data_IF_886933691355
#
_entry.id   IF_886933691355
#
_cell.length_a   1.000
_cell.length_b   1.000
_cell.length_c   1.000
_cell.angle_alpha   90.00
_cell.angle_beta   90.00
_cell.angle_gamma   90.00
#
_symmetry.space_group_name_H-M   'P 1'
#
loop_
_entity.id
_entity.type
_entity.pdbx_description
1 polymer ?
#
# COMPACT_ATOMS: atom_id res chain seq x y z
N UNK A 1 -15.89 12.30 19.30
CA UNK A 1 -15.79 12.47 17.84
C UNK A 1 -14.62 12.75 17.89
N UNK A 2 -13.61 12.59 16.59
CA UNK A 2 -12.97 13.06 16.79
C UNK A 2 -12.73 13.76 15.30
N UNK A 3 -12.21 15.12 15.44
CA UNK A 3 -12.31 15.93 14.45
C UNK A 3 -11.17 16.25 13.52
N UNK A 4 -10.02 15.50 13.57
CA UNK A 4 -8.96 15.42 13.09
C UNK A 4 -8.77 14.57 12.03
N UNK A 5 -9.60 14.38 11.38
CA UNK A 5 -9.23 13.92 9.79
C UNK A 5 -8.66 15.11 9.19
N UNK A 6 -7.31 14.55 8.76
CA UNK A 6 -6.89 15.73 8.06
C UNK A 6 -7.29 15.95 6.86
N UNK A 7 -8.16 17.11 6.65
CA UNK A 7 -8.88 17.56 5.14
C UNK A 7 -8.06 17.50 4.53
N UNK A 8 -8.93 16.68 3.73
CA UNK A 8 -8.85 16.53 1.81
C UNK A 8 -7.41 17.27 0.99
N UNK A 9 -6.78 17.08 0.85
CA UNK A 9 -5.71 18.20 0.06
C UNK A 9 -6.52 18.84 -1.11
N UNK A 10 -6.47 19.81 -1.29
CA UNK A 10 -6.78 20.56 -1.83
C UNK A 10 -6.22 20.58 -3.60
N UNK A 11 -4.77 20.40 -3.36
CA UNK A 11 -4.19 19.78 -4.71
C UNK A 11 -4.22 19.04 -5.35
N UNK A 12 -5.07 18.48 -6.56
CA UNK A 12 -5.54 17.28 -7.03
C UNK A 12 -4.68 17.30 -8.72
N UNK A 13 -4.39 16.00 -9.02
CA UNK A 13 -3.84 15.86 -10.05
C UNK A 13 -4.52 16.45 -11.24
N UNK A 14 -3.96 16.83 -12.35
CA UNK A 14 -4.27 16.92 -13.66
C UNK A 14 -3.66 16.20 -15.08
N UNK A 15 -3.88 15.82 -15.67
CA UNK A 15 -3.43 14.81 -16.73
C UNK A 15 -3.80 15.43 -18.17
N UNK A 16 -2.91 16.68 -18.99
CA UNK A 16 -2.93 17.93 -19.53
C UNK A 16 -2.23 17.18 -21.13
N UNK A 17 -0.84 16.68 -20.88
CA UNK A 17 -0.01 16.19 -21.64
C UNK A 17 0.29 15.01 -21.84
N UNK A 18 0.29 14.09 -22.82
CA UNK A 18 1.34 12.89 -22.77
C UNK A 18 2.52 12.57 -22.19
N UNK A 19 3.05 11.75 -21.37
CA UNK A 19 4.09 11.98 -20.10
C UNK A 19 3.83 12.70 -18.89
N UNK A 20 2.57 13.29 -18.84
CA UNK A 20 2.49 13.79 -17.31
C UNK A 20 1.80 12.34 -16.23
N UNK A 21 2.88 12.24 -15.29
CA UNK A 21 2.91 11.62 -14.49
C UNK A 21 2.28 12.34 -12.73
N UNK A 22 2.35 11.29 -11.91
CA UNK A 22 2.05 11.63 -10.93
C UNK A 22 2.80 9.81 -10.08
N UNK A 23 3.40 9.89 -9.61
CA UNK A 23 4.39 9.41 -8.26
C UNK A 23 3.85 9.66 -6.63
N UNK A 24 3.65 8.38 -5.97
CA UNK A 24 4.08 8.65 -4.57
C UNK A 24 3.04 7.73 -3.67
N UNK A 25 2.92 7.92 -2.63
CA UNK A 25 2.73 6.67 -1.67
C UNK A 25 1.03 6.77 -1.39
N UNK A 26 0.81 5.38 -1.30
CA UNK A 26 -1.10 5.78 -1.17
C UNK A 26 -1.19 5.90 0.58
N UNK A 27 -1.97 6.74 0.80
CA UNK A 27 -2.16 7.06 1.89
C UNK A 27 -3.85 6.57 2.46
N UNK A 28 -4.58 7.24 1.58
CA UNK A 28 -5.80 6.73 1.50
C UNK A 28 -6.92 6.58 0.02
N UNK A 29 -7.59 5.53 0.39
CA UNK A 29 -8.34 5.62 -0.98
C UNK A 29 -10.11 5.65 -0.28
N UNK A 30 -10.49 6.38 -1.30
CA UNK A 30 -11.74 6.93 -0.49
C UNK A 30 -13.10 6.19 -0.99
N UNK A 31 -14.30 5.92 -0.38
CA UNK A 31 -15.44 5.11 -1.07
C UNK A 31 -15.85 5.87 -2.84
N UNK A 32 -16.18 4.83 -3.48
CA UNK A 32 -16.75 5.42 -4.62
C UNK A 32 -17.51 6.28 -4.55
N UNK A 33 -18.21 7.72 -5.30
CA UNK A 33 -18.98 8.87 -5.13
C UNK A 33 -19.08 9.10 -6.60
N UNK A 34 -20.29 9.80 -7.37
CA UNK A 34 -20.45 10.56 -8.42
C UNK A 34 -19.72 11.55 -9.14
N UNK A 35 -19.34 11.53 -9.74
CA UNK A 35 -18.40 12.79 -10.91
C UNK A 35 -19.54 13.62 -11.13
N UNK A 36 -19.69 15.00 -10.25
CA UNK A 36 -19.94 16.16 -10.55
C UNK A 36 -19.80 17.05 -11.69
N UNK A 37 -20.81 17.33 -12.45
CA UNK A 37 -20.63 17.99 -14.04
C UNK A 37 -20.60 19.26 -13.37
N UNK A 38 -19.38 20.27 -14.58
CA UNK A 38 -19.30 21.44 -14.27
C UNK A 38 -20.20 22.49 -14.16
N UNK A 39 -19.98 22.81 -13.26
CA UNK A 39 -21.16 24.10 -13.28
C UNK A 39 -22.47 24.11 -12.81
N UNK A 40 -22.59 22.75 -12.92
CA UNK A 40 -24.29 22.24 -12.41
C UNK A 40 -24.52 21.52 -11.58
N UNK A 41 -23.37 21.26 -10.61
CA UNK A 41 -23.70 20.22 -9.00
C UNK A 41 -24.92 19.32 -9.34
N UNK A 42 -24.33 18.48 -10.60
CA UNK A 42 -25.63 17.89 -11.30
C UNK A 42 -24.31 16.48 -11.48
N UNK A 43 -24.94 14.94 -11.23
CA UNK A 43 -23.95 14.04 -11.46
C UNK A 43 -23.55 14.08 -12.84
N UNK A 44 -22.51 13.72 -13.52
CA UNK A 44 -22.24 13.65 -14.54
C UNK A 44 -22.68 12.06 -15.39
N UNK A 45 -23.50 12.35 -16.48
CA UNK A 45 -24.03 11.11 -16.72
C UNK A 45 -23.18 10.17 -17.51
N UNK A 46 -23.02 9.01 -18.35
CA UNK A 46 -22.71 8.40 -19.29
C UNK A 46 -23.37 8.15 -20.35
N UNK A 47 -22.99 7.94 -21.11
CA UNK A 47 -23.81 7.87 -22.53
C UNK A 47 -24.96 6.68 -22.73
N UNK A 48 -25.26 5.72 -21.50
CA UNK A 48 -26.53 5.11 -21.11
C UNK A 48 -27.33 5.29 -20.10
N UNK A 49 -27.01 7.48 -19.56
CA UNK A 49 -27.78 7.99 -18.44
C UNK A 49 -27.36 7.39 -16.93
N UNK A 50 -26.63 6.54 -16.60
CA UNK A 50 -25.88 6.44 -15.32
C UNK A 50 -24.83 7.13 -15.24
N UNK A 51 -24.91 7.61 -13.35
CA UNK A 51 -23.83 8.18 -13.01
C UNK A 51 -21.94 7.87 -13.22
N UNK A 52 -21.68 8.75 -13.91
CA UNK A 52 -20.03 8.32 -13.91
C UNK A 52 -19.76 8.30 -12.14
N UNK A 53 -19.42 7.37 -11.81
CA UNK A 53 -18.64 7.27 -10.64
C UNK A 53 -17.24 7.29 -10.20
N UNK A 54 -16.67 7.95 -9.73
CA UNK A 54 -15.10 8.18 -9.19
C UNK A 54 -14.40 7.37 -7.71
N UNK A 55 -13.51 7.49 -7.71
CA UNK A 55 -12.74 6.90 -6.47
C UNK A 55 -11.44 8.38 -6.30
N UNK A 56 -11.53 8.80 -5.51
CA UNK A 56 -10.34 9.14 -4.69
C UNK A 56 -9.31 9.28 -4.12
N UNK A 57 -8.31 8.95 -4.28
CA UNK A 57 -6.61 8.66 -3.75
C UNK A 57 -5.69 9.39 -3.51
N UNK A 58 -5.66 9.37 -2.16
CA UNK A 58 -4.51 10.51 -1.96
C UNK A 58 -3.12 9.61 -1.67
N UNK A 59 -2.58 10.67 -2.56
CA UNK A 59 -1.03 10.10 -2.60
C UNK A 59 -0.06 10.84 -1.91
N UNK A 60 0.65 10.61 -0.72
CA UNK A 60 1.74 11.54 -0.62
C UNK A 60 2.92 11.08 -1.56
N UNK A 61 3.15 12.38 -2.05
CA UNK A 61 4.61 12.74 -3.05
C UNK A 61 5.37 13.64 -2.96
N UNK A 62 6.53 13.43 -3.34
CA UNK A 62 7.73 14.40 -2.78
C UNK A 62 7.95 15.92 -3.94
N UNK A 63 7.02 15.72 -4.58
CA UNK A 63 6.84 17.24 -5.62
C UNK A 63 6.60 18.32 -4.65
N UNK A 64 7.06 19.05 -4.41
CA UNK A 64 6.82 20.40 -3.53
C UNK A 64 5.85 21.23 -4.46
N UNK A 65 4.57 22.04 -4.24
CA UNK A 65 4.01 22.85 -5.04
C UNK A 65 4.47 24.46 -4.31
N UNK A 66 5.07 24.68 -3.30
CA UNK A 66 5.59 25.67 -2.42
C UNK A 66 5.64 25.99 -1.22
N UNK A 67 5.98 26.99 -0.74
CA UNK A 67 5.02 27.21 0.99
C UNK A 67 3.99 27.35 1.06
N UNK A 68 3.51 25.79 1.90
CA UNK A 68 2.29 25.55 2.54
C UNK A 68 1.36 24.08 1.62
N UNK A 69 1.99 23.44 0.68
CA UNK A 69 2.20 22.36 0.46
C UNK A 69 1.84 21.08 1.22
N UNK A 70 1.31 20.57 1.97
CA UNK A 70 1.55 19.12 2.47
C UNK A 70 1.85 18.27 1.47
N UNK A 71 2.57 18.35 0.51
CA UNK A 71 3.15 16.60 0.06
C UNK A 71 2.08 15.93 -0.46
N UNK A 72 1.14 16.18 -0.58
CA UNK A 72 -0.34 15.69 -0.45
C UNK A 72 -0.82 16.10 -1.70
N UNK A 73 -1.65 14.67 -2.80
CA UNK A 73 -2.11 14.96 -3.78
C UNK A 73 -3.47 14.08 -4.01
N UNK A 74 -4.40 14.56 -4.08
CA UNK A 74 -5.29 13.85 -4.40
C UNK A 74 -5.42 13.39 -6.42
N UNK A 75 -5.56 11.95 -6.32
CA UNK A 75 -6.05 11.06 -7.61
C UNK A 75 -7.13 11.20 -7.77
N UNK A 76 -8.10 11.54 -8.54
CA UNK A 76 -9.14 10.93 -8.85
C UNK A 76 -9.30 10.02 -10.27
N UNK A 77 -9.21 8.87 -9.89
CA UNK A 77 -9.45 7.71 -10.50
C UNK A 77 -11.24 7.28 -10.83
N UNK A 78 -10.75 7.46 -12.39
CA UNK A 78 -12.40 7.52 -12.81
C UNK A 78 -12.14 6.91 -14.36
N UNK A 79 -13.51 5.85 -14.55
CA UNK A 79 -13.62 5.52 -15.74
C UNK A 79 -13.13 3.98 -16.38
N UNK A 80 -12.70 3.23 -17.10
CA UNK A 80 -12.48 2.04 -17.06
C UNK A 80 -10.66 2.17 -17.32
N UNK A 81 -10.86 3.27 -17.91
CA UNK A 81 -9.10 3.13 -18.48
C UNK A 81 -8.72 3.33 -17.15
N UNK A 82 -8.21 3.99 -15.97
CA UNK A 82 -7.51 4.43 -15.22
C UNK A 82 -7.77 3.20 -14.23
N UNK A 83 -8.58 2.78 -13.81
CA UNK A 83 -8.92 1.71 -13.05
C UNK A 83 -8.04 -0.14 -13.63
N UNK A 84 -8.41 -0.21 -14.51
CA UNK A 84 -7.77 -1.27 -15.62
C UNK A 84 -6.33 -0.77 -15.47
N UNK A 85 -5.58 0.43 -15.60
CA UNK A 85 -4.37 0.13 -15.60
C UNK A 85 -3.33 0.07 -14.79
N UNK A 86 -4.51 0.75 -13.18
CA UNK A 86 -4.11 0.46 -11.65
C UNK A 86 -4.32 -1.31 -11.29
N UNK A 87 -5.05 -1.65 -11.65
CA UNK A 87 -5.69 -3.13 -11.52
C UNK A 87 -4.78 -3.62 -12.16
N UNK A 88 -3.82 -3.38 -13.31
CA UNK A 88 -3.16 -4.22 -14.21
C UNK A 88 -2.04 -4.33 -13.62
N UNK A 89 -1.52 -2.65 -13.10
CA UNK A 89 -0.21 -3.07 -12.05
C UNK A 89 0.18 -3.84 -10.62
N UNK A 90 -1.35 -3.12 -9.92
CA UNK A 90 -1.82 -4.45 -9.04
C UNK A 90 -1.20 -5.76 -9.48
N UNK A 91 -2.13 -6.54 -10.21
CA UNK A 91 -1.77 -7.67 -11.08
C UNK A 91 -0.35 -7.89 -11.10
N UNK A 92 0.39 -7.17 -11.82
CA UNK A 92 1.83 -7.33 -11.91
C UNK A 92 2.72 -7.63 -10.62
N UNK A 93 2.45 -7.00 -9.64
CA UNK A 93 3.01 -6.95 -8.21
C UNK A 93 2.15 -8.30 -7.66
N UNK A 94 1.37 -8.53 -8.04
CA UNK A 94 0.67 -9.71 -7.10
C UNK A 94 -0.10 -9.80 -5.90
N UNK A 95 -0.85 -8.23 -6.11
CA UNK A 95 -1.48 -7.86 -4.96
C UNK A 95 -2.70 -8.78 -5.22
N UNK A 96 -3.19 -8.64 -3.88
CA UNK A 96 -5.05 -9.73 -3.93
C UNK A 96 -5.88 -8.64 -3.51
N UNK A 97 -5.70 -7.56 -3.00
CA UNK A 97 -6.98 -6.61 -3.18
C UNK A 97 -7.19 -6.43 -4.18
N UNK A 98 -8.63 -5.64 -4.12
CA UNK A 98 -8.93 -4.69 -5.42
C UNK A 98 -9.00 -3.36 -5.77
N UNK A 99 -8.56 -2.83 -4.54
CA UNK A 99 -8.12 -1.33 -4.31
C UNK A 99 -6.64 -1.32 -3.78
N UNK A 100 -5.68 -0.11 -4.34
CA UNK A 100 -4.29 0.30 -3.71
C UNK A 100 -4.53 0.28 -2.36
N UNK A 101 -3.05 -0.67 -2.09
CA UNK A 101 -2.92 -0.66 -0.49
C UNK A 101 -2.64 0.34 0.38
N UNK A 102 -3.03 1.46 1.76
CA UNK A 102 -1.86 2.45 1.92
C UNK A 102 -0.98 1.72 2.31
N UNK A 103 0.30 2.48 2.34
CA UNK A 103 1.76 2.28 1.95
C UNK A 103 2.41 1.79 0.59
N UNK A 104 1.27 1.42 -0.24
CA UNK A 104 2.09 1.06 -1.68
C UNK A 104 2.83 2.22 -2.06
N UNK A 105 3.40 1.89 -2.91
CA UNK A 105 3.92 2.88 -4.30
C UNK A 105 3.42 2.84 -5.35
N UNK A 106 2.65 3.99 -5.91
CA UNK A 106 1.39 4.13 -6.91
C UNK A 106 2.35 5.11 -8.00
N UNK A 107 1.71 4.83 -9.04
CA UNK A 107 2.62 5.80 -9.91
C UNK A 107 1.96 5.36 -11.80
N UNK A 108 1.61 6.74 -12.03
CA UNK A 108 0.01 6.64 -12.82
C UNK A 108 0.75 7.89 -13.75
N UNK A 109 0.64 7.20 -15.32
CA UNK A 109 1.23 8.32 -15.88
C UNK A 109 0.55 8.48 -17.28
N UNK A 110 -0.04 9.78 -17.76
CA UNK A 110 -0.71 9.79 -18.91
C UNK A 110 0.34 9.03 -20.24
N UNK A 111 -0.31 8.26 -20.46
CA UNK A 111 1.17 8.04 -22.28
C UNK A 111 0.87 7.92 -22.98
N UNK A 112 -0.44 7.99 -23.17
CA UNK A 112 -0.93 8.83 -25.15
C UNK A 112 -2.54 8.88 -25.56
N UNK A 113 -2.64 9.38 -26.44
CA UNK A 113 -4.42 9.51 -26.85
C UNK A 113 -4.30 7.65 -27.51
N UNK A 114 -5.45 7.36 -27.07
CA UNK A 114 -5.82 6.39 -28.21
C UNK A 114 -6.26 6.65 -29.44
N UNK A 115 -7.09 5.84 -30.01
CA UNK A 115 -7.76 6.15 -31.25
C UNK A 115 -8.65 6.55 -31.02
N UNK A 116 -9.22 8.15 -32.01
CA UNK A 116 -10.80 8.42 -31.89
C UNK A 116 -11.58 7.33 -32.82
N UNK A 117 -12.66 7.50 -32.05
CA UNK A 117 -14.07 6.81 -33.02
C UNK A 117 -15.41 7.57 -33.08
N UNK A 118 -15.92 7.76 -34.20
CA UNK A 118 -16.93 8.11 -34.70
C UNK A 118 -17.11 9.53 -34.23
N UNK A 119 -15.70 10.48 -34.67
CA UNK A 119 -15.69 11.96 -34.38
C UNK A 119 -15.82 12.60 -32.59
N UNK A 120 -15.46 11.79 -32.27
CA UNK A 120 -15.27 11.55 -30.32
C UNK A 120 -14.34 12.01 -30.16
N UNK A 121 -13.82 12.70 -29.12
CA UNK A 121 -12.29 13.33 -28.74
C UNK A 121 -11.50 11.64 -28.27
N UNK A 122 -10.09 11.53 -29.17
CA UNK A 122 -9.38 10.81 -28.66
C UNK A 122 -9.44 10.21 -27.15
N UNK A 123 -9.71 9.35 -26.11
CA UNK A 123 -9.46 8.96 -25.12
C UNK A 123 -7.82 8.60 -24.58
N UNK A 124 -7.60 9.15 -23.42
CA UNK A 124 -6.21 8.85 -22.43
C UNK A 124 -6.10 7.57 -22.21
N UNK A 125 -5.00 7.56 -22.79
CA UNK A 125 -4.55 6.02 -22.03
C UNK A 125 -3.59 6.15 -20.61
N UNK A 126 -3.77 5.29 -20.34
CA UNK A 126 -2.71 5.29 -18.95
C UNK A 126 -2.13 4.30 -18.39
N UNK A 127 -1.03 4.44 -17.74
CA UNK A 127 0.27 3.28 -17.68
C UNK A 127 0.56 3.69 -15.96
N UNK A 128 0.56 3.06 -15.45
CA UNK A 128 0.42 2.17 -13.89
C UNK A 128 1.89 1.53 -13.33
N UNK A 129 2.30 1.95 -12.49
CA UNK A 129 3.38 1.02 -11.92
C UNK A 129 3.21 1.18 -10.27
N UNK A 130 2.75 -0.18 -9.83
CA UNK A 130 2.78 -0.10 -8.43
C UNK A 130 3.45 -1.16 -7.96
N UNK A 131 3.85 -0.71 -6.54
CA UNK A 131 4.57 -1.50 -5.54
C UNK A 131 3.87 -1.76 -4.27
N UNK A 132 3.68 -2.98 -3.57
CA UNK A 132 3.13 -3.06 -2.62
C UNK A 132 3.75 -3.15 -1.28
N UNK A 133 2.69 -2.29 -0.29
CA UNK A 133 3.59 -1.65 0.76
C UNK A 133 4.31 -3.35 1.41
N UNK A 134 5.59 -2.16 2.23
CA UNK A 134 6.47 -3.61 2.61
C UNK A 134 5.94 -3.99 4.21
N UNK A 135 5.28 -5.28 3.89
CA UNK A 135 4.60 -5.81 4.55
C UNK A 135 5.50 -6.00 5.79
N UNK A 136 5.56 -5.80 7.35
CA UNK A 136 6.38 -6.25 8.08
C UNK A 136 6.08 -7.46 8.12
N UNK A 137 7.26 -8.26 7.82
CA UNK A 137 7.57 -9.73 7.80
C UNK A 137 7.30 -10.42 8.74
N UNK A 138 6.08 -10.68 9.44
CA UNK A 138 5.77 -11.68 10.52
C UNK A 138 5.81 -13.07 10.20
N UNK A 139 6.94 -13.31 9.99
CA UNK A 139 7.95 -14.40 10.34
C UNK A 139 8.64 -14.56 11.70
N UNK A 140 8.23 -14.21 12.92
CA UNK A 140 8.04 -14.80 13.82
C UNK A 140 8.50 -15.91 13.57
N UNK A 141 9.16 -16.84 13.59
CA UNK A 141 9.67 -18.44 13.64
C UNK A 141 9.47 -18.68 15.35
N UNK A 142 8.63 -19.11 15.66
CA UNK A 142 9.17 -19.68 16.90
C UNK A 142 10.57 -19.53 17.50
N UNK A 143 11.45 -19.16 18.49
CA UNK A 143 12.45 -19.45 18.95
C UNK A 143 12.57 -21.21 18.95
N UNK A 144 13.41 -21.37 18.21
CA UNK A 144 13.63 -23.29 18.72
C UNK A 144 13.91 -23.88 19.94
N UNK A 145 13.40 -24.89 20.68
CA UNK A 145 13.69 -24.51 21.99
C UNK A 145 15.56 -25.02 22.04
N UNK A 146 15.81 -24.17 23.23
CA UNK A 146 17.44 -24.31 23.20
C UNK A 146 17.48 -26.05 23.82
N UNK A 147 18.66 -26.34 23.28
CA UNK A 147 19.00 -27.71 23.88
C UNK A 147 18.75 -27.66 25.07
N UNK A 148 18.21 -28.34 25.97
CA UNK A 148 18.56 -28.89 27.70
C UNK A 148 19.51 -28.78 27.71
N UNK A 149 20.50 -28.17 28.28
CA UNK A 149 21.83 -28.32 29.10
C UNK A 149 21.45 -30.02 29.98
N UNK A 150 22.90 -30.69 29.43
CA UNK A 150 22.95 -31.92 30.42
C UNK A 150 23.59 -31.49 31.96
N UNK A 151 22.30 -32.34 32.47
CA UNK A 151 22.37 -31.97 34.06
C UNK A 151 24.06 -32.36 34.89
N UNK A 152 24.89 -31.99 35.00
CA UNK A 152 26.42 -32.69 35.94
C UNK A 152 25.86 -33.75 36.64
N UNK A 153 26.50 -34.98 36.38
CA UNK A 153 26.71 -36.31 37.35
C UNK A 153 27.15 -36.52 38.53
N UNK A 154 26.36 -36.98 39.30
CA UNK A 154 26.76 -36.67 41.21
C UNK A 154 28.01 -37.21 40.87
N UNK A 155 28.99 -36.40 42.25
CA UNK A 155 30.61 -36.63 42.23
C UNK A 155 30.35 -37.96 43.20
N UNK A 156 30.82 -39.01 43.05
CA UNK A 156 31.43 -39.80 43.92
C UNK A 156 32.33 -39.65 44.86
N UNK A 157 31.87 -40.27 45.91
CA UNK A 157 32.02 -39.77 47.63
C UNK A 157 34.03 -39.93 47.58
N UNK A 158 34.13 -39.65 48.23
CA UNK A 158 36.27 -39.51 48.69
C UNK A 158 35.67 -40.12 50.12
N UNK A 159 36.08 -41.68 50.18
CA UNK A 159 36.13 -42.41 51.07
C UNK A 159 37.53 -41.83 52.35
N UNK A 160 36.74 -41.62 53.54
CA UNK A 160 38.00 -41.56 54.20
C UNK A 160 39.04 -42.63 54.94
N UNK A 161 40.34 -42.83 54.46
CA UNK A 161 41.51 -44.05 54.93
C UNK A 161 40.82 -44.69 56.82
N UNK A 162 41.17 -45.78 55.97
CA UNK A 162 40.58 -46.96 57.17
C UNK A 162 41.16 -47.12 58.26
N UNK A 163 41.15 -46.91 59.61
CA UNK A 163 41.86 -46.72 60.93
C UNK A 163 41.18 -48.45 60.91
N UNK A 164 42.56 -49.51 61.15
CA UNK A 164 42.10 -50.70 61.84
C UNK A 164 42.74 -50.65 62.85
N UNK A 165 42.10 -51.08 64.70
CA UNK A 165 42.36 -51.54 65.55
C UNK A 165 42.96 -52.97 65.67
N UNK A 166 43.66 -53.73 66.38
CA UNK A 166 44.40 -54.68 66.25
C UNK A 166 43.24 -56.01 67.36
N UNK A 167 43.64 -57.37 67.08
CA UNK A 167 43.03 -58.27 67.72
C UNK A 167 43.57 -57.96 69.05
N UNK A 168 42.95 -58.74 70.35
CA UNK A 168 43.13 -60.06 70.53
C UNK A 168 42.40 -60.71 71.65
N UNK A 169 42.75 -62.21 71.57
CA UNK A 169 42.98 -63.33 72.62
C UNK A 169 41.45 -63.86 71.83
#
# INVERSE_FOLDING_TARGET
MSFFAPSAPTNYVKFTNPGDSVAGYVEEVGAPYPVTEYKTDKPKLDSKGNPVMQVRVILATDQSAGQGDDGRRSLFVSGWRMTTAIGDAMRRANEAADEPQPGAFLKLTFARLGQSSGGMAPPKVYVAEYTKPPHASTSVAPPAPAPAAAAPAPNAGWMPPQNTPPAPW
#
